data_IF_643628350274
#
_entry.id   IF_643628350274
#
_cell.length_a   1.000
_cell.length_b   1.000
_cell.length_c   1.000
_cell.angle_alpha   90.00
_cell.angle_beta   90.00
_cell.angle_gamma   90.00
#
_symmetry.space_group_name_H-M   'P 1'
#
loop_
_entity.id
_entity.type
_entity.pdbx_description
1 polymer ?
#
# COMPACT_ATOMS: atom_id res chain seq x y z
N UNK A 1 -6.16 24.86 -5.32
CA UNK A 1 -5.16 23.90 -5.48
C UNK A 1 -6.27 23.08 -7.23
N UNK A 2 -6.81 22.25 -7.45
CA UNK A 2 -7.70 22.16 -8.51
C UNK A 2 -7.56 22.75 -9.15
N UNK A 3 -7.39 23.79 -9.89
CA UNK A 3 -7.75 24.77 -11.09
C UNK A 3 -6.10 24.67 -11.19
N UNK A 4 -5.00 25.11 -10.10
CA UNK A 4 -3.84 24.87 -10.71
C UNK A 4 -3.15 23.96 -11.33
N UNK A 5 -3.35 22.79 -10.64
CA UNK A 5 -3.12 21.31 -10.94
C UNK A 5 -3.68 21.33 -12.53
N UNK A 6 -4.55 21.50 -12.95
CA UNK A 6 -5.01 21.21 -14.06
C UNK A 6 -4.53 22.35 -15.11
N UNK A 7 -4.45 23.44 -15.07
CA UNK A 7 -3.51 24.45 -15.65
C UNK A 7 -2.00 24.14 -16.01
N UNK A 8 -1.46 23.92 -14.82
CA UNK A 8 -0.42 23.28 -14.88
C UNK A 8 -0.38 21.88 -16.03
N UNK A 9 -0.72 20.89 -15.58
CA UNK A 9 -0.88 19.36 -16.58
C UNK A 9 -1.72 19.98 -17.85
N UNK A 10 -2.45 20.88 -18.18
CA UNK A 10 -2.41 20.99 -19.76
C UNK A 10 -1.36 22.16 -20.10
N UNK A 11 -0.35 22.75 -19.01
CA UNK A 11 0.45 23.76 -20.05
C UNK A 11 1.76 22.91 -20.57
N UNK A 12 1.90 22.05 -19.18
CA UNK A 12 2.91 20.79 -19.31
C UNK A 12 2.58 19.47 -20.44
N UNK A 13 1.67 19.37 -20.80
CA UNK A 13 0.89 18.26 -21.46
C UNK A 13 1.48 16.88 -20.68
N UNK A 14 1.38 17.08 -19.56
CA UNK A 14 1.80 15.83 -18.49
C UNK A 14 1.04 15.83 -17.07
N UNK A 15 0.49 14.88 -16.48
CA UNK A 15 0.34 14.73 -15.48
C UNK A 15 0.75 15.18 -14.55
N UNK A 16 -0.01 15.66 -13.19
CA UNK A 16 0.38 16.85 -12.26
C UNK A 16 -0.15 15.73 -11.22
N UNK A 17 0.55 15.52 -9.97
CA UNK A 17 0.39 14.70 -9.07
C UNK A 17 1.13 15.18 -7.68
N UNK A 18 0.20 15.31 -6.68
CA UNK A 18 0.82 15.87 -5.30
C UNK A 18 0.27 14.20 -4.34
N UNK A 19 1.21 14.76 -3.42
CA UNK A 19 1.37 14.04 -2.45
C UNK A 19 1.25 15.10 -0.70
N UNK A 20 0.12 14.61 -0.71
CA UNK A 20 -0.62 15.46 0.69
C UNK A 20 -0.25 14.80 2.00
N UNK A 21 0.18 15.66 2.88
CA UNK A 21 0.22 15.11 4.54
C UNK A 21 -1.11 15.29 5.00
N UNK A 22 -2.41 14.48 6.08
CA UNK A 22 -3.51 14.98 7.31
C UNK A 22 -3.41 16.46 7.06
N UNK A 23 -2.26 17.20 7.39
CA UNK A 23 -2.18 18.71 8.12
C UNK A 23 -2.59 19.14 6.41
N UNK A 24 -2.37 18.58 5.59
CA UNK A 24 -2.67 19.84 4.43
C UNK A 24 -1.53 20.31 3.76
N UNK A 25 -0.28 20.20 4.67
CA UNK A 25 1.08 20.36 3.83
C UNK A 25 1.26 19.25 2.68
N UNK A 26 1.89 20.00 1.37
CA UNK A 26 2.35 19.48 -0.23
C UNK A 26 3.72 18.86 0.36
N UNK A 27 3.76 17.20 0.32
CA UNK A 27 5.06 16.56 1.04
C UNK A 27 5.93 16.64 -0.67
N UNK A 28 5.52 15.98 -1.60
CA UNK A 28 5.88 16.25 -3.20
C UNK A 28 4.51 16.60 -4.22
N UNK A 29 5.52 17.19 -5.40
CA UNK A 29 4.70 17.61 -6.34
C UNK A 29 5.44 16.46 -7.32
N UNK A 30 4.33 15.73 -7.72
CA UNK A 30 4.86 14.34 -8.84
C UNK A 30 4.39 14.67 -10.12
N UNK A 31 5.39 14.68 -11.14
CA UNK A 31 5.51 14.71 -12.66
C UNK A 31 5.55 13.91 -13.71
N UNK A 32 4.05 13.55 -13.77
CA UNK A 32 4.09 11.87 -14.44
C UNK A 32 4.21 12.24 -16.35
N UNK A 33 3.66 10.90 -16.71
CA UNK A 33 3.59 11.16 -18.76
C UNK A 33 2.53 11.57 -18.70
N UNK A 34 1.71 11.11 -19.84
CA UNK A 34 0.39 11.25 -20.47
C UNK A 34 -0.60 10.09 -19.89
N UNK A 35 -0.09 9.27 -19.24
CA UNK A 35 -0.90 7.36 -18.71
C UNK A 35 -0.84 7.55 -17.08
N UNK A 36 0.45 7.80 -16.77
CA UNK A 36 0.56 8.13 -15.69
C UNK A 36 1.38 8.60 -14.45
N UNK A 37 1.51 8.75 -13.15
CA UNK A 37 2.32 9.51 -12.25
C UNK A 37 3.27 8.41 -11.23
N UNK A 38 4.84 8.44 -11.59
CA UNK A 38 5.64 7.46 -10.52
C UNK A 38 5.31 8.11 -9.15
N UNK A 39 5.39 7.33 -8.48
CA UNK A 39 5.44 7.35 -6.73
C UNK A 39 6.38 7.18 -6.42
N UNK A 40 7.00 8.01 -5.94
CA UNK A 40 9.02 7.71 -5.27
C UNK A 40 8.18 7.31 -3.80
N UNK A 41 10.02 6.01 -3.28
CA UNK A 41 9.91 5.73 -2.17
C UNK A 41 9.47 7.09 -0.97
N UNK A 42 8.44 6.79 -0.35
CA UNK A 42 7.94 7.91 0.92
C UNK A 42 8.92 7.40 2.03
N UNK A 43 10.17 6.33 2.33
CA UNK A 43 10.71 6.30 3.66
C UNK A 43 10.87 7.41 4.53
N UNK A 44 11.52 8.53 3.90
CA UNK A 44 11.41 9.32 5.07
C UNK A 44 10.45 9.70 5.63
N UNK A 45 9.23 9.76 5.61
CA UNK A 45 8.06 10.42 5.97
C UNK A 45 7.59 9.89 7.55
N UNK A 46 7.75 10.43 8.40
CA UNK A 46 7.48 10.01 9.59
C UNK A 46 5.91 9.81 9.92
N UNK A 47 5.34 8.96 9.68
CA UNK A 47 4.14 7.72 9.41
C UNK A 47 3.47 8.52 11.27
N UNK A 48 2.20 8.64 11.05
CA UNK A 48 1.73 9.24 12.14
C UNK A 48 0.75 8.07 13.06
N UNK A 49 1.74 7.20 13.27
CA UNK A 49 1.73 5.89 14.25
C UNK A 49 0.39 5.08 13.27
N UNK A 50 -0.69 5.17 12.26
CA UNK A 50 -1.45 5.16 12.13
C UNK A 50 -1.18 3.68 11.22
N UNK A 51 -2.75 2.91 10.82
CA UNK A 51 -2.41 1.64 9.77
C UNK A 51 -1.68 2.50 8.66
N UNK A 52 -2.12 3.62 8.43
CA UNK A 52 -2.64 4.36 7.18
C UNK A 52 -1.49 5.26 7.24
N UNK A 53 -1.14 6.06 5.71
CA UNK A 53 -0.18 6.42 6.46
C UNK A 53 0.28 7.71 6.57
N UNK A 54 -0.71 8.57 6.39
CA UNK A 54 -0.80 10.10 6.93
C UNK A 54 -0.94 10.26 5.79
N UNK A 55 -0.61 10.01 4.04
CA UNK A 55 -0.95 10.45 3.16
C UNK A 55 -1.68 10.11 2.30
N UNK A 56 -2.40 11.08 1.43
CA UNK A 56 -3.03 10.91 0.17
C UNK A 56 -2.67 11.74 -1.00
N UNK A 57 -2.89 11.07 -2.31
CA UNK A 57 -2.31 11.44 -3.60
C UNK A 57 -3.58 11.50 -4.38
N UNK A 58 -3.36 13.07 -4.57
CA UNK A 58 -4.19 13.73 -5.96
C UNK A 58 -3.27 13.84 -7.33
N UNK A 59 -4.18 13.72 -8.58
CA UNK A 59 -3.64 13.29 -9.56
C UNK A 59 -4.21 13.90 -10.69
N UNK A 60 -4.05 14.66 -11.57
CA UNK A 60 -4.61 14.84 -13.06
C UNK A 60 -4.73 13.89 -13.35
N UNK A 61 -5.76 13.88 -14.27
CA UNK A 61 -6.16 12.61 -15.72
C UNK A 61 -6.56 13.21 -16.93
N UNK A 62 -5.75 12.97 -17.96
CA UNK A 62 -6.25 13.50 -19.58
C UNK A 62 -7.53 12.13 -19.70
N UNK A 63 -7.76 10.44 -19.42
CA UNK A 63 -8.25 9.89 -19.93
C UNK A 63 -9.65 9.89 -19.44
N UNK A 64 -10.07 10.93 -18.65
CA UNK A 64 -11.55 11.39 -17.92
C UNK A 64 -12.08 9.65 -17.25
N UNK A 65 -11.12 9.06 -16.60
CA UNK A 65 -11.26 7.82 -16.02
C UNK A 65 -11.19 8.16 -14.25
N UNK A 66 -12.19 7.06 -13.46
CA UNK A 66 -11.53 6.32 -12.42
C UNK A 66 -10.17 6.44 -12.24
N UNK A 67 -9.59 6.36 -11.17
CA UNK A 67 -8.45 5.63 -10.41
C UNK A 67 -8.04 4.33 -11.28
N UNK A 68 -7.13 4.59 -11.96
CA UNK A 68 -6.68 2.93 -12.91
C UNK A 68 -6.14 1.48 -11.59
N UNK A 69 -5.89 0.28 -12.09
CA UNK A 69 -5.76 -0.76 -11.08
C UNK A 69 -4.49 -0.16 -10.78
N UNK A 70 -3.26 0.41 -12.02
CA UNK A 70 -1.60 1.39 -11.30
C UNK A 70 -2.26 1.71 -10.12
N UNK A 71 -3.26 2.67 -10.26
CA UNK A 71 -3.42 4.15 -9.35
C UNK A 71 -3.74 3.01 -7.83
N UNK A 72 -4.57 1.89 -7.75
CA UNK A 72 -5.06 1.43 -6.56
C UNK A 72 -4.18 0.15 -6.21
N UNK A 73 -2.89 -0.35 -6.84
CA UNK A 73 -2.12 -1.08 -6.23
C UNK A 73 -0.72 0.01 -5.60
N UNK A 74 -0.87 1.47 -6.31
CA UNK A 74 -0.17 2.36 -5.39
C UNK A 74 -0.45 2.61 -3.84
N UNK A 75 -1.93 2.71 -4.42
CA UNK A 75 -2.57 2.95 -2.91
C UNK A 75 -2.15 2.10 -1.39
N UNK A 76 -2.29 1.18 -1.92
CA UNK A 76 -2.38 -0.62 -1.26
C UNK A 76 -1.21 -0.68 -0.96
N UNK A 77 -0.08 -0.56 -1.45
CA UNK A 77 1.13 -0.81 -1.55
C UNK A 77 1.71 0.16 -0.53
N UNK A 78 1.14 1.42 -1.17
CA UNK A 78 2.37 2.48 -0.18
C UNK A 78 1.23 2.71 1.22
N UNK A 79 0.20 2.35 1.15
CA UNK A 79 -0.83 2.21 2.70
C UNK A 79 -1.45 3.85 2.12
N UNK A 80 -1.80 4.55 1.25
CA UNK A 80 -2.29 5.87 1.41
C UNK A 80 -3.32 5.95 1.92
N UNK A 81 -4.01 6.98 2.45
CA UNK A 81 -5.18 6.90 3.40
C UNK A 81 -5.96 7.28 2.33
N UNK A 82 -5.69 7.52 0.53
CA UNK A 82 -6.60 7.77 0.22
C UNK A 82 -6.28 8.16 -1.35
N UNK A 83 -6.52 7.96 -2.59
CA UNK A 83 -6.30 8.01 -3.90
C UNK A 83 -6.88 8.72 -5.09
N UNK A 84 -6.64 9.94 -5.33
CA UNK A 84 -7.86 10.69 -6.23
C UNK A 84 -7.15 11.02 -7.45
N UNK A 85 -8.22 10.70 -8.52
CA UNK A 85 -7.71 11.12 -9.38
C UNK A 85 -8.59 12.58 -9.97
N UNK A 86 -8.38 13.46 -10.32
CA UNK A 86 -8.64 14.52 -11.05
C UNK A 86 -8.90 14.73 -12.43
N UNK A 87 -10.06 14.95 -12.83
CA UNK A 87 -10.50 14.88 -14.59
C UNK A 87 -10.45 16.11 -14.82
N UNK A 88 -10.06 15.96 -16.27
CA UNK A 88 -10.26 17.28 -16.67
C UNK A 88 -10.85 17.69 -17.68
N UNK A 89 -11.56 18.93 -17.86
CA UNK A 89 -12.42 18.89 -19.45
C UNK A 89 -12.09 20.49 -19.76
N UNK A 90 -11.22 20.57 -21.09
CA UNK A 90 -10.96 22.05 -21.72
C UNK A 90 -9.82 22.54 -20.75
N UNK A 91 -9.33 22.20 -19.98
CA UNK A 91 -8.23 22.24 -19.08
C UNK A 91 -8.77 22.64 -17.77
N UNK A 92 -9.64 22.63 -17.44
CA UNK A 92 -10.21 23.26 -16.00
C UNK A 92 -10.70 21.66 -15.15
N UNK A 93 -10.99 21.48 -13.97
CA UNK A 93 -11.00 20.79 -12.92
C UNK A 93 -12.54 20.67 -13.55
N UNK A 94 -12.61 18.97 -13.69
CA UNK A 94 -14.17 18.34 -14.13
C UNK A 94 -14.34 17.83 -12.68
N UNK A 95 -14.16 16.66 -12.16
CA UNK A 95 -14.32 15.45 -11.18
C UNK A 95 -13.48 14.87 -10.70
N UNK A 96 -13.44 14.72 -9.25
CA UNK A 96 -12.79 14.12 -8.18
C UNK A 96 -13.13 12.44 -8.02
N UNK A 97 -12.78 11.73 -8.43
CA UNK A 97 -12.77 10.33 -8.55
C UNK A 97 -11.56 9.53 -7.07
N UNK A 98 -12.28 9.56 -5.98
CA UNK A 98 -11.31 8.71 -4.78
C UNK A 98 -11.46 7.65 -4.63
N UNK A 99 -10.57 6.82 -4.45
CA UNK A 99 -10.56 5.53 -4.02
C UNK A 99 -9.85 5.74 -2.39
N UNK A 100 -10.39 4.79 -1.69
CA UNK A 100 -9.78 4.55 -0.65
C UNK A 100 -9.95 2.82 -0.27
N UNK A 101 -8.74 2.35 0.59
CA UNK A 101 -8.68 0.85 1.40
C UNK A 101 -9.85 0.69 2.16
N UNK A 102 -10.47 -0.87 2.19
CA UNK A 102 -11.15 -1.15 3.38
C UNK A 102 -10.69 -2.09 3.83
N UNK A 103 -11.05 -2.76 5.19
CA UNK A 103 -10.56 -3.79 6.24
C UNK A 103 -11.26 -5.03 5.07
N UNK A 104 -12.28 -4.83 5.16
CA UNK A 104 -12.75 -6.70 4.74
C UNK A 104 -13.19 -6.28 3.25
N UNK A 105 -12.62 -7.48 2.59
CA UNK A 105 -13.14 -7.81 1.31
C UNK A 105 -14.22 -7.97 0.50
N UNK A 106 -14.86 -6.71 -0.12
CA UNK A 106 -16.35 -7.02 -0.65
C UNK A 106 -16.26 -6.77 -2.02
N UNK A 107 -16.84 -7.92 -2.79
CA UNK A 107 -17.05 -8.28 -4.45
C UNK A 107 -15.68 -8.07 -4.74
N UNK A 108 -15.15 -9.22 -3.78
CA UNK A 108 -13.44 -9.59 -4.35
C UNK A 108 -12.14 -8.12 -4.35
N UNK A 109 -12.56 -7.14 -3.35
CA UNK A 109 -11.97 -5.60 -3.49
C UNK A 109 -12.08 -5.27 -2.19
N UNK A 110 -10.58 -4.82 -1.91
CA UNK A 110 -9.98 -4.69 -1.35
C UNK A 110 -10.25 -2.82 -0.54
N UNK A 111 -10.91 -2.20 -1.44
CA UNK A 111 -11.23 -0.68 -2.00
C UNK A 111 -12.36 -0.21 -2.31
N UNK A 112 -13.10 0.60 -1.99
CA UNK A 112 -14.08 1.05 -2.04
C UNK A 112 -13.92 3.02 -2.86
N UNK A 113 -14.53 3.43 -3.82
CA UNK A 113 -15.12 4.70 -4.87
C UNK A 113 -15.95 5.01 -3.81
N UNK A 114 -15.96 6.34 -3.86
CA UNK A 114 -16.48 7.60 -3.16
C UNK A 114 -17.43 8.29 -4.42
N UNK A 115 -18.65 8.41 -4.20
CA UNK A 115 -19.27 9.06 -4.91
C UNK A 115 -18.46 10.24 -5.83
N UNK A 116 -18.22 10.15 -7.17
CA UNK A 116 -17.82 11.34 -7.90
C UNK A 116 -17.76 12.97 -7.44
N UNK A 117 -17.36 14.10 -7.42
CA UNK A 117 -17.61 15.00 -6.96
C UNK A 117 -16.74 16.21 -7.62
N UNK A 118 -17.50 17.27 -8.19
CA UNK A 118 -16.88 18.16 -8.25
C UNK A 118 -15.76 19.14 -7.32
N UNK A 119 -14.89 19.32 -7.83
CA UNK A 119 -13.52 19.80 -6.41
C UNK A 119 -14.45 20.61 -5.36
N UNK A 120 -15.10 21.76 -5.80
CA UNK A 120 -15.67 23.04 -5.76
C UNK A 120 -16.76 23.14 -5.11
N UNK A 121 -17.86 21.79 -4.84
CA UNK A 121 -18.39 21.01 -4.36
C UNK A 121 -18.30 20.16 -3.58
N UNK A 122 -17.10 19.68 -3.36
CA UNK A 122 -16.41 18.86 -2.24
C UNK A 122 -16.98 19.07 -0.50
N UNK A 123 -18.01 18.78 -0.01
CA UNK A 123 -18.40 19.04 1.61
C UNK A 123 -17.69 18.14 2.65
N UNK A 124 -17.43 17.08 1.87
CA UNK A 124 -17.54 15.89 2.80
C UNK A 124 -15.59 16.44 3.47
N UNK A 125 -15.20 16.10 4.66
CA UNK A 125 -13.95 16.00 5.13
C UNK A 125 -13.68 15.08 5.33
N UNK A 126 -12.57 15.31 4.47
CA UNK A 126 -11.71 14.09 4.08
C UNK A 126 -10.63 13.57 5.56
N UNK A 127 -10.71 14.34 6.10
CA UNK A 127 -10.36 13.44 7.58
C UNK A 127 -11.01 12.75 8.66
N UNK A 128 -12.27 13.39 8.50
CA UNK A 128 -12.99 12.87 9.12
C UNK A 128 -13.22 10.90 8.40
N UNK A 129 -13.62 10.81 6.98
CA UNK A 129 -13.31 10.04 6.63
C UNK A 129 -12.30 8.92 7.29
N UNK A 130 -11.16 9.38 6.79
CA UNK A 130 -9.84 8.56 7.43
C UNK A 130 -9.90 7.84 8.53
N UNK A 131 -10.43 9.12 9.14
CA UNK A 131 -10.45 8.51 10.74
C UNK A 131 -12.05 7.27 10.50
N UNK A 132 -12.50 8.00 10.27
CA UNK A 132 -13.64 6.33 10.23
C UNK A 132 -12.95 5.15 9.52
N UNK A 133 -12.10 5.36 8.62
CA UNK A 133 -11.45 3.93 7.56
C UNK A 133 -10.62 3.40 9.10
N UNK A 134 -9.83 4.32 9.74
CA UNK A 134 -8.26 3.81 10.35
C UNK A 134 -9.34 2.99 11.85
N UNK A 135 -10.72 3.69 12.13
CA UNK A 135 -11.06 3.28 12.99
C UNK A 135 -11.81 1.90 12.63
N UNK A 136 -12.22 1.54 11.06
CA UNK A 136 -12.81 0.16 10.77
C UNK A 136 -11.50 -1.00 10.45
N UNK A 137 -10.62 -0.59 10.58
CA UNK A 137 -9.33 -1.17 10.33
C UNK A 137 -8.91 -1.95 11.81
N UNK A 138 -9.25 -0.79 12.43
CA UNK A 138 -8.90 -1.34 13.83
C UNK A 138 -9.89 -2.53 14.12
N UNK A 139 -10.94 -2.34 14.19
CA UNK A 139 -12.69 -3.13 15.11
C UNK A 139 -12.22 -4.33 14.01
N UNK A 140 -11.39 -4.50 13.01
CA UNK A 140 -11.51 -5.99 11.93
C UNK A 140 -10.51 -6.51 12.50
N UNK A 141 -9.90 -6.58 13.94
CA UNK A 141 -8.66 -6.91 14.03
C UNK A 141 -9.40 -7.99 15.24
N UNK A 142 -9.01 -9.33 15.38
CA UNK A 142 -9.09 -10.24 15.74
C UNK A 142 -9.02 -10.19 17.26
N UNK A 143 -9.99 -10.04 18.60
CA UNK A 143 -9.11 -9.70 19.80
C UNK A 143 -7.95 -10.58 20.35
N UNK A 144 -6.84 -10.72 20.13
CA UNK A 144 -5.89 -11.80 20.67
C UNK A 144 -4.82 -10.52 21.31
N UNK A 145 -4.63 -10.11 22.56
CA UNK A 145 -3.55 -9.75 23.62
C UNK A 145 -3.38 -8.07 22.62
N UNK A 146 -2.85 -7.39 23.88
CA UNK A 146 -2.26 -6.35 23.90
C UNK A 146 -1.17 -6.04 23.36
N UNK A 147 -0.67 -4.72 22.71
CA UNK A 147 0.31 -4.58 22.18
C UNK A 147 1.63 -4.88 23.28
N UNK A 148 2.60 -5.27 23.08
CA UNK A 148 3.51 -5.13 23.85
C UNK A 148 4.87 -4.63 23.51
N UNK A 149 4.30 -3.75 22.53
CA UNK A 149 5.52 -3.02 21.65
C UNK A 149 5.91 -4.04 21.38
N UNK A 150 6.12 -5.28 20.84
CA UNK A 150 6.75 -5.95 19.77
C UNK A 150 6.62 -5.87 18.39
N UNK A 151 7.36 -5.81 17.53
CA UNK A 151 7.16 -6.44 16.34
C UNK A 151 6.09 -7.43 15.78
N UNK A 152 5.26 -6.70 14.87
CA UNK A 152 4.20 -8.01 14.30
C UNK A 152 4.50 -8.72 12.75
N UNK A 153 4.72 -9.59 12.67
CA UNK A 153 5.01 -9.78 11.39
C UNK A 153 4.18 -11.28 10.43
N UNK A 154 4.30 -11.00 9.55
CA UNK A 154 3.52 -11.93 8.57
C UNK A 154 4.57 -12.44 7.58
N UNK A 155 4.62 -13.71 7.76
CA UNK A 155 5.46 -14.79 7.15
C UNK A 155 5.43 -15.19 5.83
N UNK A 156 6.59 -14.83 4.95
CA UNK A 156 6.23 -15.33 3.62
C UNK A 156 6.90 -16.29 2.95
N UNK A 157 6.74 -17.45 2.15
CA UNK A 157 7.57 -18.77 1.51
C UNK A 157 7.01 -18.58 0.10
N UNK A 158 8.22 -18.38 -0.47
CA UNK A 158 7.56 -18.76 -2.12
C UNK A 158 9.15 -19.54 -2.42
N UNK A 159 8.32 -21.32 -2.39
CA UNK A 159 8.85 -21.88 -2.92
C UNK A 159 8.50 -22.61 -3.91
N UNK A 160 9.63 -23.53 -4.58
CA UNK A 160 10.01 -24.43 -5.90
C UNK A 160 9.19 -25.93 -5.32
N UNK A 161 9.62 -26.31 -3.73
CA UNK A 161 9.42 -27.65 -3.34
C UNK A 161 7.95 -28.21 -3.00
N UNK A 162 7.96 -29.07 -2.03
CA UNK A 162 6.66 -29.47 -2.41
C UNK A 162 5.85 -28.70 -1.41
N UNK A 163 4.76 -29.02 -1.02
CA UNK A 163 3.43 -28.30 -0.13
C UNK A 163 4.14 -28.19 1.74
N UNK A 164 3.81 -29.64 2.07
CA UNK A 164 4.60 -30.37 2.91
C UNK A 164 6.01 -29.57 3.61
N UNK A 165 7.09 -29.62 2.44
CA UNK A 165 8.04 -28.65 2.87
C UNK A 165 7.93 -27.38 3.12
N UNK A 166 7.26 -26.54 2.23
CA UNK A 166 6.76 -25.12 2.91
C UNK A 166 6.12 -24.70 4.34
N UNK A 167 5.00 -25.87 4.35
CA UNK A 167 4.38 -26.24 5.95
C UNK A 167 6.01 -26.42 6.51
N UNK A 168 6.36 -27.22 6.79
CA UNK A 168 7.77 -27.14 7.62
C UNK A 168 8.51 -26.56 7.77
N UNK A 169 9.02 -25.37 7.11
CA UNK A 169 9.79 -24.59 7.11
C UNK A 169 9.37 -23.57 7.67
N UNK A 170 7.84 -23.16 7.03
CA UNK A 170 7.00 -22.30 8.05
C UNK A 170 6.74 -22.12 9.44
N UNK A 171 6.48 -23.41 9.71
CA UNK A 171 6.39 -24.03 11.39
C UNK A 171 8.25 -23.55 12.01
N UNK A 172 8.85 -24.00 11.35
CA UNK A 172 10.01 -23.62 11.98
C UNK A 172 10.86 -22.05 11.99
N UNK A 173 10.02 -21.43 10.84
CA UNK A 173 10.46 -20.04 11.06
C UNK A 173 9.21 -19.07 12.01
N UNK A 174 8.29 -19.74 11.99
CA UNK A 174 7.25 -19.02 13.48
C UNK A 174 7.80 -18.99 14.84
N UNK A 175 8.48 -20.21 14.81
CA UNK A 175 9.19 -20.58 16.25
C UNK A 175 10.62 -19.44 16.33
N UNK A 176 11.54 -19.40 15.30
CA UNK A 176 12.35 -18.56 14.76
C UNK A 176 11.69 -16.98 15.42
N UNK A 177 10.58 -16.66 15.04
CA UNK A 177 10.15 -15.62 15.00
C UNK A 177 9.49 -14.91 16.38
N UNK A 178 9.23 -16.36 16.99
CA UNK A 178 8.55 -16.02 18.61
C UNK A 178 9.93 -16.39 19.37
N UNK A 179 11.24 -16.38 19.18
CA UNK A 179 12.30 -16.67 19.78
C UNK A 179 12.90 -15.23 19.98
N UNK A 180 13.09 -14.33 18.81
CA UNK A 180 13.27 -13.05 18.25
C UNK A 180 12.26 -11.87 18.78
N UNK A 181 10.79 -12.61 19.63
CA UNK A 181 10.24 -11.71 20.18
C UNK A 181 9.38 -10.74 19.45
N UNK A 182 8.84 -11.15 17.94
CA UNK A 182 8.49 -11.04 17.19
C UNK A 182 7.00 -11.98 17.35
N UNK A 183 5.75 -11.23 17.24
CA UNK A 183 4.47 -11.56 17.00
C UNK A 183 3.87 -11.77 15.62
N UNK A 184 3.87 -13.27 15.33
CA UNK A 184 3.20 -13.60 13.88
C UNK A 184 1.88 -13.43 13.63
N UNK A 185 1.72 -12.75 13.29
CA UNK A 185 0.22 -12.43 12.72
C UNK A 185 -0.76 -13.59 11.39
N UNK A 186 0.39 -13.82 10.80
CA UNK A 186 -0.08 -14.59 9.70
C UNK A 186 1.10 -15.33 8.55
N UNK A 187 0.65 -16.18 7.99
CA UNK A 187 1.56 -16.80 7.13
C UNK A 187 0.90 -17.41 5.49
N UNK A 188 1.91 -16.36 4.96
CA UNK A 188 1.53 -17.12 3.41
C UNK A 188 2.36 -18.04 2.80
N UNK A 189 1.77 -19.12 2.20
CA UNK A 189 2.80 -19.55 1.00
C UNK A 189 2.34 -19.56 -0.26
N UNK A 190 3.63 -19.08 -1.36
CA UNK A 190 3.36 -19.00 -2.84
C UNK A 190 4.09 -20.26 -3.18
N UNK A 191 3.81 -21.40 -4.24
CA UNK A 191 4.16 -22.09 -4.45
C UNK A 191 4.60 -21.90 -6.33
N UNK A 192 5.92 -21.71 -6.24
CA UNK A 192 5.95 -21.50 -8.14
C UNK A 192 6.93 -22.88 -8.54
N UNK A 193 6.94 -22.80 -10.09
CA UNK A 193 7.69 -23.92 -10.82
C UNK A 193 9.14 -23.17 -10.78
N UNK A 194 9.36 -21.84 -10.82
CA UNK A 194 10.85 -21.07 -10.82
C UNK A 194 10.88 -20.15 -10.05
N UNK A 195 12.08 -19.79 -9.14
CA UNK A 195 12.42 -18.43 -8.87
C UNK A 195 12.38 -17.69 -9.73
N UNK A 196 12.31 -16.45 -9.82
CA UNK A 196 12.23 -15.25 -10.36
C UNK A 196 13.53 -14.35 -9.84
N UNK A 197 14.86 -14.06 -10.60
CA UNK A 197 15.92 -13.62 -10.44
C UNK A 197 15.75 -12.01 -9.16
N UNK A 198 14.80 -11.35 -9.99
CA UNK A 198 14.39 -9.93 -9.58
C UNK A 198 13.17 -9.96 -8.86
N UNK A 199 12.28 -10.62 -9.22
CA UNK A 199 11.04 -10.43 -8.35
C UNK A 199 10.58 -11.89 -7.56
N UNK A 200 10.73 -11.58 -6.42
CA UNK A 200 10.33 -12.99 -5.59
C UNK A 200 8.90 -12.66 -5.22
N UNK A 201 8.25 -11.75 -5.79
CA UNK A 201 6.81 -12.09 -5.30
C UNK A 201 6.21 -11.64 -7.33
N UNK A 202 4.82 -11.40 -7.38
CA UNK A 202 4.06 -10.55 -8.52
C UNK A 202 4.08 -9.59 -8.06
N UNK A 203 3.53 -8.51 -8.62
CA UNK A 203 2.65 -7.22 -8.02
C UNK A 203 1.56 -7.54 -7.26
N UNK A 204 0.53 -8.10 -8.48
CA UNK A 204 -0.58 -8.75 -7.44
C UNK A 204 -0.45 -9.51 -6.19
N UNK A 205 0.36 -10.56 -6.00
CA UNK A 205 0.53 -11.10 -4.79
C UNK A 205 1.61 -10.33 -3.24
N UNK A 206 2.03 -9.43 -4.04
CA UNK A 206 2.57 -8.41 -3.17
C UNK A 206 1.49 -7.71 -2.49
N UNK A 207 0.49 -6.87 -3.73
CA UNK A 207 -0.45 -6.09 -3.10
C UNK A 207 -1.69 -7.45 -1.82
N UNK A 208 -1.96 -8.43 -2.42
CA UNK A 208 -2.72 -9.28 -1.41
C UNK A 208 -1.87 -9.29 -0.08
N UNK A 209 -0.77 -9.43 -0.12
CA UNK A 209 0.37 -9.56 1.40
C UNK A 209 0.11 -8.08 2.13
N UNK A 210 0.65 -6.87 1.65
CA UNK A 210 0.21 -5.52 2.08
C UNK A 210 -0.94 -5.35 2.60
N UNK A 211 -2.34 -5.89 2.04
CA UNK A 211 -2.99 -5.64 2.60
C UNK A 211 -3.91 -6.63 3.45
N UNK A 212 -2.94 -7.48 3.76
CA UNK A 212 -3.42 -8.66 4.33
C UNK A 212 -2.22 -8.16 5.80
N UNK A 213 -1.06 -7.80 5.80
CA UNK A 213 -0.38 -6.66 6.76
C UNK A 213 -1.23 -5.40 7.58
N UNK A 214 -1.90 -4.94 6.84
CA UNK A 214 -2.92 -3.78 6.83
C UNK A 214 -4.09 -4.60 8.17
N UNK A 215 -4.47 -5.14 7.24
CA UNK A 215 -6.07 -5.91 8.41
C UNK A 215 -5.32 -6.65 9.63
N UNK A 216 -3.98 -7.17 9.71
CA UNK A 216 -3.74 -8.01 10.52
C UNK A 216 -3.15 -7.37 11.53
N UNK A 217 -2.29 -5.84 10.95
CA UNK A 217 -1.99 -4.92 11.55
C UNK A 217 -0.28 -5.62 11.67
N UNK A 218 0.04 -6.19 10.99
CA UNK A 218 1.68 -6.31 10.41
C UNK A 218 2.27 -4.82 10.34
N UNK A 219 3.62 -5.40 10.59
CA UNK A 219 4.38 -3.99 10.37
C UNK A 219 5.71 -4.32 9.67
N UNK A 220 6.25 -6.00 9.66
CA UNK A 220 7.05 -6.50 9.19
C UNK A 220 6.56 -7.62 8.40
N UNK A 221 7.67 -8.16 7.39
CA UNK A 221 7.28 -9.06 6.24
C UNK A 221 9.10 -9.89 6.59
N UNK A 222 8.57 -11.26 6.70
CA UNK A 222 9.71 -12.04 7.10
C UNK A 222 9.72 -13.38 5.93
N UNK A 223 10.12 -13.22 5.08
CA UNK A 223 10.71 -13.84 3.85
C UNK A 223 11.25 -15.35 4.81
N UNK A 224 10.83 -16.83 4.35
CA UNK A 224 11.54 -18.03 4.63
C UNK A 224 12.53 -18.44 4.19
N UNK A 225 12.99 -17.48 2.77
CA UNK A 225 14.42 -17.58 1.94
C UNK A 225 15.17 -16.65 2.05
N UNK A 226 16.46 -17.11 2.04
CA UNK A 226 17.29 -15.42 1.81
C UNK A 226 17.27 -14.77 0.42
N UNK A 227 17.00 -13.84 0.31
CA UNK A 227 16.50 -12.41 -0.79
C UNK A 227 17.68 -12.05 -1.22
N UNK A 228 18.39 -12.45 -2.63
CA UNK A 228 19.08 -11.43 -3.24
C UNK A 228 18.76 -10.00 -3.12
N UNK A 229 19.71 -9.12 -3.32
CA UNK A 229 19.30 -7.48 -3.28
C UNK A 229 18.82 -6.85 -4.06
N UNK A 230 18.46 -7.35 -5.11
CA UNK A 230 17.41 -7.06 -6.12
C UNK A 230 15.87 -7.83 -5.90
N UNK A 231 15.69 -8.58 -5.12
CA UNK A 231 14.62 -8.61 -4.89
C UNK A 231 14.03 -8.33 -3.65
N UNK A 232 15.12 -8.00 -2.87
CA UNK A 232 14.76 -6.65 -1.28
C UNK A 232 14.27 -5.67 -1.87
N UNK A 233 15.29 -5.40 -2.99
CA UNK A 233 14.55 -3.88 -4.05
C UNK A 233 13.19 -3.81 -4.46
N UNK A 234 12.94 -4.88 -4.64
CA UNK A 234 11.92 -5.14 -5.60
C UNK A 234 10.72 -5.12 -4.96
N UNK A 235 10.80 -5.71 -3.59
CA UNK A 235 9.75 -6.03 -2.65
C UNK A 235 9.21 -4.30 -2.22
N UNK A 236 10.82 -3.79 -1.54
CA UNK A 236 10.81 -2.68 -0.52
C UNK A 236 10.27 -1.65 -1.71
N UNK A 237 10.91 -1.40 -2.66
CA UNK A 237 10.20 0.01 -3.81
C UNK A 237 8.76 -0.27 -4.00
N UNK A 238 7.81 -1.27 -3.62
CA UNK A 238 6.50 -1.51 -3.66
C UNK A 238 5.70 -1.60 -2.38
N UNK A 239 6.63 -1.39 -1.14
CA UNK A 239 6.20 -1.67 0.14
C UNK A 239 7.09 -0.92 1.23
N UNK A 240 6.10 0.03 2.58
CA UNK A 240 6.84 0.56 3.03
C UNK A 240 7.02 -0.32 4.65
N UNK A 241 6.07 -1.40 4.75
CA UNK A 241 6.25 -2.66 5.66
C UNK A 241 8.14 -2.76 5.70
N UNK A 242 8.40 -2.81 6.93
CA UNK A 242 9.98 -3.98 6.81
C UNK A 242 10.45 -4.99 6.27
N UNK A 243 11.13 -5.56 5.52
CA UNK A 243 11.15 -6.67 4.93
C UNK A 243 12.51 -7.33 5.64
N UNK A 244 12.38 -8.18 5.68
CA UNK A 244 13.67 -9.24 6.29
C UNK A 244 13.79 -10.94 5.63
N UNK A 245 14.62 -11.31 5.65
CA UNK A 245 14.72 -12.43 4.99
C UNK A 245 15.05 -13.72 6.61
N UNK A 246 14.91 -14.92 6.04
CA UNK A 246 15.20 -15.78 6.95
C UNK A 246 16.51 -15.68 7.66
N UNK A 247 18.13 -15.39 6.86
CA UNK A 247 19.08 -14.92 7.31
C UNK A 247 19.18 -13.80 8.26
N UNK A 248 18.63 -12.70 8.33
CA UNK A 248 18.74 -11.37 9.27
C UNK A 248 17.71 -11.64 10.43
N UNK A 249 16.45 -12.89 9.87
CA UNK A 249 15.93 -13.42 11.36
C UNK A 249 16.80 -13.84 12.31
N UNK A 250 17.76 -14.76 11.65
CA UNK A 250 18.66 -15.76 13.03
C UNK A 250 19.74 -14.95 13.43
N UNK A 251 20.06 -13.63 13.24
CA UNK A 251 21.27 -12.77 13.68
C UNK A 251 20.92 -11.66 14.70
#
# INVERSE_FOLDING_TARGET
MARAMTSLSTELNRQVGLIIHRSGQVEFVLLGDYSRIEIPVLSNIRTSGGRLRGLRCVHTSFSGSVPTEEDIMDMACLRLDMMSVLTMQDGYPDLLHTAHLIPNRTDDRDWNLLEPVHPAAQQQSCLSLIENIEQQFSKARPIREVDKGNDRALLVSVSTGSRSEAEDSMIELSELARAAEVQVVDRVIQRRRKLHPRFILGRGKLIDIVLMSLRNGANLLIFDQELTPSQVRSVTNHTDLRVIDRTQLIL
#
